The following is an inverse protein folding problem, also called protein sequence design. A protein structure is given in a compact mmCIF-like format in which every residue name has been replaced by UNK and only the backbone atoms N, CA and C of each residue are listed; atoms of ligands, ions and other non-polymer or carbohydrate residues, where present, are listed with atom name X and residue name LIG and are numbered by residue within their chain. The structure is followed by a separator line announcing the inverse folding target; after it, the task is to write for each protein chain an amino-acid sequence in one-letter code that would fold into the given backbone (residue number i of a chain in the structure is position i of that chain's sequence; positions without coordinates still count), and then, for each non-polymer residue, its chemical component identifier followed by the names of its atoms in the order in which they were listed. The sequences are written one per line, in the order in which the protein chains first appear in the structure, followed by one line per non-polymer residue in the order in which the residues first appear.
data_IF_742263074230
#
_entry.id   IF_742263074230
#
_cell.length_a   1.000
_cell.length_b   1.000
_cell.length_c   1.000
_cell.angle_alpha   90.00
_cell.angle_beta   90.00
_cell.angle_gamma   90.00
#
_symmetry.space_group_name_H-M   'P 1'
#
loop_
_entity.id
_entity.type
_entity.pdbx_description
1 polymer ?
#
# COMPACT_ATOMS: atom_id res chain seq x y z
N UNK A 1 20.77 -33.33 27.71
CA UNK A 1 19.52 -33.52 26.50
C UNK A 1 19.30 -31.96 26.84
N UNK A 2 20.42 -31.01 25.86
CA UNK A 2 20.14 -29.66 25.65
C UNK A 2 20.28 -29.33 24.08
N UNK A 3 19.18 -29.44 23.65
CA UNK A 3 18.80 -29.07 22.26
C UNK A 3 18.61 -27.55 22.15
N UNK A 4 20.05 -27.27 21.46
CA UNK A 4 20.03 -25.91 21.47
C UNK A 4 19.37 -25.59 20.01
N UNK A 5 17.79 -25.05 20.40
CA UNK A 5 17.43 -24.43 18.81
C UNK A 5 18.44 -23.67 18.33
N UNK A 6 18.65 -24.02 16.60
CA UNK A 6 19.96 -23.42 15.64
C UNK A 6 18.70 -22.17 15.50
N UNK A 7 19.54 -20.64 14.84
CA UNK A 7 19.04 -20.18 14.48
C UNK A 7 18.36 -20.04 12.84
N UNK A 8 17.26 -20.36 12.45
CA UNK A 8 16.85 -20.42 10.86
C UNK A 8 17.15 -20.21 10.07
N UNK A 9 18.36 -20.80 9.24
CA UNK A 9 18.74 -20.51 7.93
C UNK A 9 18.19 -19.45 7.02
N UNK A 10 18.51 -18.33 7.14
CA UNK A 10 18.09 -17.08 6.07
C UNK A 10 18.39 -17.45 4.70
N UNK A 11 17.48 -17.98 3.87
CA UNK A 11 18.18 -18.09 2.62
C UNK A 11 18.93 -17.06 2.06
N UNK A 12 20.22 -17.51 1.25
CA UNK A 12 21.06 -16.70 0.81
C UNK A 12 20.72 -16.29 -0.46
N UNK A 13 19.56 -16.03 -1.72
CA UNK A 13 18.58 -15.15 -1.83
C UNK A 13 17.90 -14.55 -1.12
N UNK A 14 17.86 -13.29 -0.76
CA UNK A 14 17.47 -12.42 0.75
C UNK A 14 16.27 -11.93 0.28
N UNK A 15 15.58 -12.50 -0.52
CA UNK A 15 14.02 -12.27 -1.33
C UNK A 15 13.17 -13.11 -1.06
N UNK A 16 11.64 -12.72 -0.36
CA UNK A 16 10.77 -13.81 0.02
C UNK A 16 10.37 -14.88 -0.77
N UNK A 17 9.39 -15.77 -0.41
CA UNK A 17 9.79 -16.88 -1.00
C UNK A 17 8.31 -16.44 -1.97
N UNK A 18 7.28 -15.51 -1.68
CA UNK A 18 6.08 -15.07 -2.19
C UNK A 18 6.99 -14.13 -3.27
N UNK A 19 7.99 -13.70 -3.72
CA UNK A 19 8.45 -12.85 -4.43
C UNK A 19 8.86 -13.65 -5.82
N UNK A 20 9.53 -15.14 -5.52
CA UNK A 20 10.29 -16.31 -6.13
C UNK A 20 8.86 -16.73 -7.25
N UNK A 21 8.24 -17.08 -5.87
CA UNK A 21 6.93 -17.51 -6.99
C UNK A 21 5.90 -16.34 -7.81
N UNK A 22 6.53 -15.57 -7.32
CA UNK A 22 5.90 -14.44 -8.11
C UNK A 22 6.35 -14.28 -9.56
N UNK A 23 8.07 -14.22 -9.86
CA UNK A 23 9.05 -14.44 -10.81
C UNK A 23 8.47 -15.21 -11.81
N UNK A 24 8.47 -16.58 -10.84
CA UNK A 24 7.87 -17.58 -11.58
C UNK A 24 6.32 -17.75 -12.37
N UNK A 25 5.52 -17.14 -11.75
CA UNK A 25 4.08 -16.50 -12.53
C UNK A 25 4.55 -15.71 -13.81
N UNK A 26 5.40 -14.72 -12.99
CA UNK A 26 5.01 -13.45 -14.08
C UNK A 26 5.82 -14.35 -15.98
N UNK A 27 6.95 -15.28 -15.54
CA UNK A 27 7.68 -15.87 -16.43
C UNK A 27 6.72 -16.65 -17.50
N UNK A 28 5.79 -17.15 -16.48
CA UNK A 28 4.49 -18.53 -17.48
C UNK A 28 3.61 -17.41 -17.99
N UNK A 29 3.50 -16.79 -17.50
CA UNK A 29 2.67 -15.60 -18.18
C UNK A 29 3.07 -15.23 -19.25
N UNK A 30 4.41 -14.88 -19.40
CA UNK A 30 5.07 -14.40 -20.18
C UNK A 30 5.40 -15.06 -21.48
N UNK A 31 5.90 -16.27 -21.44
CA UNK A 31 6.28 -17.63 -22.09
C UNK A 31 4.80 -18.26 -22.72
N UNK A 32 4.01 -18.42 -21.84
CA UNK A 32 2.74 -19.43 -22.38
C UNK A 32 1.50 -18.37 -22.85
N UNK A 33 1.25 -16.92 -22.49
CA UNK A 33 0.53 -16.39 -22.81
C UNK A 33 0.93 -15.27 -23.69
N UNK A 34 1.85 -14.11 -23.49
CA UNK A 34 2.03 -12.95 -23.93
C UNK A 34 2.93 -13.54 -25.16
N UNK A 35 3.55 -14.35 -25.07
CA UNK A 35 4.25 -14.78 -26.52
C UNK A 35 3.55 -14.61 -28.13
N UNK A 36 2.28 -15.74 -27.73
CA UNK A 36 1.07 -15.81 -28.50
C UNK A 36 0.54 -14.69 -28.73
N UNK A 37 0.76 -13.20 -28.02
CA UNK A 37 0.28 -12.22 -28.82
C UNK A 37 0.73 -11.20 -29.39
N UNK A 38 0.21 -10.40 -30.08
CA UNK A 38 0.99 -9.75 -31.59
C UNK A 38 1.57 -8.62 -31.07
N UNK A 39 3.27 -8.87 -31.25
CA UNK A 39 4.14 -7.53 -30.83
C UNK A 39 3.97 -6.24 -30.65
N UNK A 40 3.29 -5.64 -31.09
CA UNK A 40 2.60 -4.43 -30.76
C UNK A 40 2.16 -3.92 -29.52
N UNK A 41 2.78 -4.13 -28.53
CA UNK A 41 2.26 -4.60 -27.18
C UNK A 41 2.19 -2.93 -26.41
N UNK A 42 2.52 -1.66 -27.47
CA UNK A 42 2.76 -0.30 -27.04
C UNK A 42 1.50 -0.05 -27.09
N UNK A 43 0.84 0.12 -28.24
CA UNK A 43 -0.56 0.66 -28.91
C UNK A 43 -1.87 0.04 -29.14
N UNK A 44 -2.11 -0.97 -28.65
CA UNK A 44 -3.09 -2.05 -28.57
C UNK A 44 -3.97 -2.52 -27.46
N UNK A 45 -4.61 -2.91 -27.63
CA UNK A 45 -5.61 -4.01 -26.74
C UNK A 45 -4.73 -4.28 -25.45
N UNK A 46 -3.60 -5.08 -26.19
CA UNK A 46 -3.11 -6.05 -25.46
C UNK A 46 -1.89 -5.50 -24.55
N UNK A 47 -1.03 -4.16 -25.10
CA UNK A 47 -0.55 -3.22 -24.12
C UNK A 47 -1.45 -2.35 -23.33
N UNK A 48 -2.47 -2.05 -23.64
CA UNK A 48 -3.08 -1.23 -22.67
C UNK A 48 -3.51 -2.51 -21.72
N UNK A 49 -4.57 -3.25 -22.02
CA UNK A 49 -4.11 -4.26 -20.46
C UNK A 49 -3.39 -4.88 -20.23
N UNK A 50 -2.05 -5.09 -20.52
CA UNK A 50 -0.41 -5.26 -19.87
C UNK A 50 -0.47 -3.68 -19.22
N UNK A 51 -0.69 -2.78 -19.23
CA UNK A 51 -0.40 -1.55 -18.45
C UNK A 51 -1.42 -1.66 -17.18
N UNK A 52 -2.11 -1.79 -17.42
CA UNK A 52 -3.14 -2.02 -16.33
C UNK A 52 -3.00 -2.93 -15.40
N UNK A 53 -2.72 -3.97 -15.54
CA UNK A 53 -2.25 -5.38 -14.70
C UNK A 53 -1.08 -4.92 -14.14
N UNK A 54 0.06 -4.10 -15.00
CA UNK A 54 1.64 -3.33 -14.42
C UNK A 54 0.85 -2.90 -13.17
N UNK A 55 0.35 -1.81 -13.40
CA UNK A 55 -0.57 -0.95 -13.01
C UNK A 55 -1.31 -1.17 -11.27
N UNK A 56 -2.26 -2.42 -11.65
CA UNK A 56 -2.82 -3.24 -10.43
C UNK A 56 -1.79 -3.62 -10.14
N UNK A 57 -0.78 -4.45 -10.21
CA UNK A 57 0.31 -5.27 -9.50
C UNK A 57 1.19 -4.54 -8.58
N UNK A 58 1.02 -3.04 -9.40
CA UNK A 58 2.26 -2.11 -8.22
C UNK A 58 0.99 -1.22 -7.22
N UNK A 59 0.02 -1.06 -7.63
CA UNK A 59 -0.74 -0.62 -6.47
C UNK A 59 -0.94 -1.61 -5.54
N UNK A 60 -1.42 -2.56 -5.51
CA UNK A 60 -1.74 -3.91 -5.08
C UNK A 60 -0.57 -4.25 -3.80
N UNK A 61 0.74 -4.18 -4.76
CA UNK A 61 1.87 -4.26 -3.83
C UNK A 61 2.25 -3.15 -2.92
N UNK A 62 2.09 -1.87 -3.04
CA UNK A 62 2.48 -0.99 -2.15
C UNK A 62 1.01 -0.79 -1.18
N UNK A 63 -0.03 -1.27 -1.81
CA UNK A 63 -1.56 -1.32 -0.56
C UNK A 63 -1.05 -2.33 0.42
N UNK A 64 -0.21 -3.64 0.36
CA UNK A 64 -0.05 -4.64 0.97
C UNK A 64 0.99 -3.83 2.25
N UNK A 65 2.00 -3.18 1.54
CA UNK A 65 3.51 -2.90 2.35
C UNK A 65 2.72 -2.00 3.13
N UNK A 66 1.64 -0.69 2.76
CA UNK A 66 1.05 0.06 3.81
C UNK A 66 0.57 -0.17 4.85
N UNK A 67 0.08 -1.77 4.81
CA UNK A 67 -0.35 -2.19 5.56
C UNK A 67 0.16 -2.69 7.01
N UNK A 68 1.36 -3.21 6.74
CA UNK A 68 1.90 -3.72 7.73
C UNK A 68 2.45 -3.24 9.10
N UNK A 69 1.62 -3.49 10.15
CA UNK A 69 2.10 -3.22 11.62
C UNK A 69 2.31 -4.37 12.85
N UNK A 70 2.96 -4.52 13.46
CA UNK A 70 3.76 -3.24 13.45
C UNK A 70 5.53 -3.23 12.99
N UNK A 71 5.90 -2.51 12.44
CA UNK A 71 6.97 -2.56 11.51
C UNK A 71 8.66 -2.37 12.36
N UNK A 72 8.91 -3.20 12.21
CA UNK A 72 10.08 -3.38 12.99
C UNK A 72 11.30 -2.93 11.91
N UNK A 73 12.41 -2.32 12.36
CA UNK A 73 13.61 -2.22 11.64
C UNK A 73 14.05 -3.53 10.21
N UNK A 74 14.10 -4.51 10.88
CA UNK A 74 14.18 -5.78 10.11
C UNK A 74 13.11 -5.84 9.35
N UNK A 75 12.17 -5.64 9.21
CA UNK A 75 11.11 -6.23 8.61
C UNK A 75 10.98 -4.68 7.62
N UNK A 76 11.67 -3.52 7.90
CA UNK A 76 11.41 -2.45 6.73
C UNK A 76 13.12 -2.62 5.81
N UNK A 77 13.99 -3.15 6.61
CA UNK A 77 15.15 -3.96 5.45
C UNK A 77 14.61 -4.96 4.43
N UNK A 78 14.16 -6.05 5.22
CA UNK A 78 13.16 -7.30 4.22
C UNK A 78 12.02 -6.66 3.41
N UNK A 79 11.36 -5.26 3.47
CA UNK A 79 10.30 -5.01 2.59
C UNK A 79 10.83 -4.12 1.58
N UNK A 80 12.01 -3.18 1.88
CA UNK A 80 12.74 -2.85 0.43
C UNK A 80 13.75 -3.64 -0.31
N UNK A 81 14.24 -4.69 0.13
CA UNK A 81 14.73 -5.39 -0.41
C UNK A 81 13.76 -6.39 -1.48
N UNK A 82 12.46 -6.74 -1.21
CA UNK A 82 11.16 -6.97 -1.17
C UNK A 82 10.71 -6.09 -2.77
N UNK A 83 10.61 -4.95 -2.16
CA UNK A 83 10.23 -3.83 -3.57
C UNK A 83 11.61 -3.80 -4.33
N UNK A 84 12.75 -3.61 -4.06
CA UNK A 84 13.72 -3.82 -4.86
C UNK A 84 13.58 -5.36 -6.36
N UNK A 85 13.44 -6.49 -5.50
CA UNK A 85 13.27 -7.52 -6.24
C UNK A 85 11.76 -7.35 -7.23
N UNK A 86 10.72 -6.99 -6.92
CA UNK A 86 9.38 -6.39 -6.91
C UNK A 86 9.35 -5.71 -8.77
N UNK A 87 10.11 -4.34 -7.66
CA UNK A 87 10.47 -3.80 -9.35
C UNK A 87 11.08 -4.30 -10.00
N UNK A 88 12.45 -4.92 -10.22
CA UNK A 88 12.88 -5.46 -11.15
C UNK A 88 12.49 -6.59 -11.67
N UNK A 89 11.38 -7.79 -11.11
CA UNK A 89 10.68 -8.63 -11.98
C UNK A 89 9.38 -7.79 -12.43
N UNK A 90 8.95 -7.13 -12.36
CA UNK A 90 7.96 -5.81 -12.74
C UNK A 90 8.85 -4.91 -13.98
N UNK A 91 10.14 -5.00 -14.26
CA UNK A 91 10.44 -4.25 -15.19
C UNK A 91 10.80 -5.23 -16.18
N UNK A 92 10.73 -6.57 -15.87
CA UNK A 92 11.06 -7.46 -16.93
C UNK A 92 9.57 -7.82 -17.75
N UNK A 93 8.54 -7.67 -17.20
CA UNK A 93 7.10 -7.80 -17.69
C UNK A 93 6.96 -6.23 -18.57
N UNK A 94 6.62 -5.45 -18.04
CA UNK A 94 6.54 -4.52 -18.30
C UNK A 94 7.36 -2.88 -18.66
N UNK A 95 7.05 -1.84 -19.36
CA UNK A 95 8.41 -1.15 -18.86
C UNK A 95 8.14 0.24 -18.35
N UNK A 96 9.10 -0.06 -17.05
CA UNK A 96 8.52 1.32 -15.62
C UNK A 96 7.65 2.38 -16.29
N UNK A 97 8.78 3.21 -16.76
CA UNK A 97 8.68 4.41 -17.87
C UNK A 97 6.92 4.40 -17.85
N UNK A 98 6.27 3.44 -18.30
CA UNK A 98 4.70 3.45 -18.77
C UNK A 98 3.74 3.47 -17.43
N UNK A 99 4.42 3.14 -16.70
CA UNK A 99 3.40 2.97 -15.33
C UNK A 99 3.39 4.82 -14.95
N UNK A 100 3.66 5.52 -14.99
CA UNK A 100 3.71 6.73 -14.33
C UNK A 100 3.52 6.60 -12.98
N UNK A 101 2.38 7.57 -12.40
CA UNK A 101 2.44 7.84 -10.97
C UNK A 101 2.57 6.24 -10.11
N UNK A 102 2.19 5.35 -10.66
CA UNK A 102 1.99 3.72 -10.15
C UNK A 102 3.60 3.05 -9.43
N UNK A 103 4.59 3.90 -10.53
CA UNK A 103 5.72 3.36 -10.19
C UNK A 103 6.09 4.35 -8.93
N UNK A 104 6.51 6.06 -9.19
CA UNK A 104 6.43 6.94 -8.76
C UNK A 104 5.88 6.80 -7.26
N UNK A 105 4.79 6.18 -6.79
CA UNK A 105 4.20 5.43 -5.70
C UNK A 105 5.13 4.39 -4.94
N UNK A 106 5.95 3.37 -5.38
CA UNK A 106 6.33 2.49 -5.10
C UNK A 106 7.91 2.92 -4.55
N UNK A 107 8.39 4.12 -5.45
CA UNK A 107 9.36 4.32 -5.14
C UNK A 107 9.32 5.44 -4.11
N UNK A 108 8.28 6.11 -3.76
CA UNK A 108 8.35 7.20 -2.58
C UNK A 108 7.85 6.21 -1.54
N UNK A 109 6.75 5.26 -1.51
CA UNK A 109 6.99 3.99 -0.60
C UNK A 109 8.19 3.91 0.09
N UNK A 110 8.94 3.15 -0.59
CA UNK A 110 10.37 3.06 -0.40
C UNK A 110 11.08 3.57 0.53
N UNK A 111 11.15 5.16 -0.19
CA UNK A 111 12.00 5.80 0.98
C UNK A 111 11.69 6.27 2.39
N UNK A 112 10.02 6.14 1.90
CA UNK A 112 9.08 6.61 3.59
C UNK A 112 9.27 5.40 4.32
N UNK A 113 10.09 3.92 3.94
CA UNK A 113 10.30 3.30 5.08
C UNK A 113 11.47 3.59 5.90
N UNK A 114 12.56 4.18 4.99
CA UNK A 114 13.61 5.02 6.09
C UNK A 114 13.53 6.51 6.35
N UNK A 115 12.37 6.48 6.36
CA UNK A 115 12.19 8.20 7.16
C UNK A 115 12.53 8.23 8.45
N UNK A 116 12.99 8.91 8.86
CA UNK A 116 13.87 9.49 10.32
C UNK A 116 15.20 8.79 10.32
N UNK A 117 16.14 9.25 11.16
CA UNK A 117 17.42 9.46 11.23
C UNK A 117 17.56 8.40 12.15
N UNK A 118 19.12 7.80 12.30
CA UNK A 118 19.28 6.66 13.29
C UNK A 118 18.41 6.72 14.42
N UNK A 119 17.88 6.18 15.44
CA UNK A 119 17.34 5.88 16.37
C UNK A 119 16.13 6.67 16.68
N UNK A 120 15.33 7.70 15.32
CA UNK A 120 13.85 8.21 15.57
C UNK A 120 13.12 7.34 15.11
N UNK A 121 12.38 7.17 15.59
CA UNK A 121 10.74 6.56 14.38
C UNK A 121 9.98 7.55 14.11
N UNK A 122 9.72 7.65 12.96
CA UNK A 122 9.39 8.72 12.14
C UNK A 122 8.10 8.99 13.20
N UNK A 123 6.97 9.95 13.39
CA UNK A 123 5.97 10.02 13.59
C UNK A 123 4.89 10.44 12.13
N UNK A 124 3.17 10.08 12.45
CA UNK A 124 2.17 9.88 11.52
C UNK A 124 2.45 11.32 11.17
N UNK A 125 2.41 12.38 11.90
CA UNK A 125 2.46 13.98 11.53
C UNK A 125 4.06 14.09 10.46
N UNK A 126 5.32 13.54 10.84
CA UNK A 126 6.20 13.26 9.88
C UNK A 126 6.27 12.75 8.57
N UNK A 127 5.52 11.60 8.46
CA UNK A 127 4.82 10.62 6.76
C UNK A 127 4.50 11.71 5.98
N UNK A 128 3.34 12.23 6.96
CA UNK A 128 1.76 12.98 6.03
C UNK A 128 2.83 14.56 5.32
N UNK A 129 3.35 15.32 6.47
CA UNK A 129 4.19 16.33 5.71
C UNK A 129 5.60 15.86 4.93
N UNK A 130 6.07 15.10 4.82
CA UNK A 130 7.58 14.88 3.89
C UNK A 130 6.89 15.06 2.22
N UNK A 131 7.39 15.77 1.63
CA UNK A 131 7.13 15.82 -0.08
C UNK A 131 6.67 14.48 -0.57
N UNK A 132 7.60 13.39 -0.19
CA UNK A 132 7.36 11.93 -1.05
C UNK A 132 5.77 11.59 -0.50
N UNK A 133 5.23 12.23 -0.08
CA UNK A 133 3.69 12.16 0.58
C UNK A 133 3.06 12.32 -0.43
N UNK A 134 3.19 13.15 -1.98
CA UNK A 134 2.84 14.00 -2.63
C UNK A 134 2.59 13.17 -4.12
N UNK A 135 3.57 11.66 -4.01
CA UNK A 135 3.57 10.20 -4.83
C UNK A 135 2.80 9.50 -4.41
N UNK A 136 2.38 10.02 -3.29
CA UNK A 136 1.35 8.51 -3.07
C UNK A 136 -0.31 8.76 -2.82
N UNK A 137 -0.82 7.59 -3.45
CA UNK A 137 -2.71 8.15 -2.53
C UNK A 137 -2.77 7.88 -1.70
N UNK A 138 -3.81 8.93 -1.15
CA UNK A 138 -3.97 8.91 0.48
C UNK A 138 -4.20 7.84 1.15
N UNK A 139 -5.06 6.94 0.71
CA UNK A 139 -5.06 5.63 1.08
C UNK A 139 -3.88 5.02 1.84
N UNK A 140 -2.79 5.11 0.71
CA UNK A 140 -1.74 4.68 1.22
C UNK A 140 -0.56 4.80 2.12
N UNK A 141 -0.70 6.43 1.87
CA UNK A 141 -0.36 7.63 3.02
C UNK A 141 -0.89 6.78 4.73
N UNK A 142 -2.20 7.32 4.50
CA UNK A 142 -2.93 7.08 5.81
C UNK A 142 -2.21 5.93 6.13
N UNK A 143 -2.81 4.44 5.66
CA UNK A 143 -2.22 3.18 5.52
C UNK A 143 -1.09 3.26 6.32
N UNK A 144 -0.14 3.63 5.84
CA UNK A 144 1.41 3.87 6.29
C UNK A 144 1.62 3.94 7.86
N UNK A 145 1.14 5.35 7.74
CA UNK A 145 0.65 5.66 9.31
C UNK A 145 0.40 5.32 10.34
N UNK A 146 -0.66 3.81 9.94
CA UNK A 146 -1.08 2.79 11.00
C UNK A 146 0.77 1.71 11.51
N UNK A 147 1.71 1.80 10.84
CA UNK A 147 2.99 0.99 10.97
C UNK A 147 3.84 1.63 12.62
N UNK A 148 3.17 2.87 12.76
CA UNK A 148 3.99 3.45 13.95
C UNK A 148 2.74 3.86 14.82
N UNK A 149 1.67 3.58 14.45
CA UNK A 149 0.65 3.96 15.57
C UNK A 149 0.44 2.61 16.68
N UNK A 150 -0.15 3.13 17.75
CA UNK A 150 -0.59 2.48 19.10
C UNK A 150 -1.53 1.25 18.28
N UNK A 151 -0.78 0.13 19.32
CA UNK A 151 -2.09 -1.31 19.22
C UNK A 151 -3.34 -1.23 19.15
N UNK A 152 -3.67 -0.27 20.09
CA UNK A 152 -5.09 -0.13 20.49
C UNK A 152 -5.54 0.63 19.21
N UNK A 153 -5.35 1.48 18.45
CA UNK A 153 -5.67 1.74 17.04
C UNK A 153 -6.04 0.62 16.29
N UNK A 154 -7.48 0.34 15.87
CA UNK A 154 -7.78 -0.61 15.07
C UNK A 154 -7.25 0.19 13.49
N UNK A 155 -7.00 -1.17 13.08
CA UNK A 155 -6.16 -0.64 11.35
C UNK A 155 -7.72 -1.02 10.42
N UNK A 156 -7.79 0.01 9.29
CA UNK A 156 -8.74 0.33 8.64
C UNK A 156 -9.48 -1.05 8.17
N UNK A 157 -9.03 -1.75 7.87
CA UNK A 157 -9.33 -3.12 7.35
C UNK A 157 -10.17 -3.69 8.51
N UNK A 158 -9.40 -3.47 9.86
CA UNK A 158 -10.13 -4.24 10.77
C UNK A 158 -11.05 -3.19 11.55
N UNK A 159 -11.13 -2.17 11.27
CA UNK A 159 -12.93 -1.48 11.54
C UNK A 159 -14.13 -1.84 10.38
N UNK A 160 -13.43 -2.23 9.07
CA UNK A 160 -14.42 -2.68 8.27
C UNK A 160 -15.30 -4.43 8.52
N UNK A 161 -13.68 -4.70 9.48
CA UNK A 161 -14.02 -6.68 10.21
C UNK A 161 -13.93 -7.35 8.56
N UNK A 162 -13.11 -6.66 8.12
CA UNK A 162 -12.78 -7.66 6.22
C UNK A 162 -11.18 -8.38 7.12
N UNK A 163 -10.62 -9.09 5.39
CA UNK A 163 -9.24 -9.53 5.53
C UNK A 163 -8.47 -8.43 4.88
N UNK A 164 -7.42 -8.26 5.23
CA UNK A 164 -6.35 -7.19 4.73
C UNK A 164 -6.49 -7.67 2.95
N UNK A 165 -6.64 -8.67 2.20
CA UNK A 165 -6.54 -9.01 1.21
C UNK A 165 -7.85 -8.47 0.76
N UNK A 166 -9.17 -8.84 1.64
CA UNK A 166 -10.31 -7.95 1.16
C UNK A 166 -10.46 -6.27 0.65
N UNK A 167 -9.91 -6.13 1.39
CA UNK A 167 -9.89 -4.38 1.36
C UNK A 167 -8.64 -3.78 0.82
N UNK A 168 -7.44 -4.61 0.39
CA UNK A 168 -6.42 -4.47 -0.83
C UNK A 168 -7.29 -4.45 -2.27
N UNK A 169 -7.79 -5.28 -2.38
CA UNK A 169 -8.63 -5.55 -3.44
C UNK A 169 -10.01 -4.74 -3.89
N UNK A 170 -10.23 -4.60 -2.80
CA UNK A 170 -11.24 -3.32 -3.35
C UNK A 170 -10.96 -1.90 -3.32
N UNK A 171 -9.65 -1.64 -2.72
CA UNK A 171 -8.78 -0.02 -2.61
C UNK A 171 -8.48 -0.33 -4.44
N UNK A 172 -7.71 -1.41 -4.92
CA UNK A 172 -7.06 -1.80 -6.05
C UNK A 172 -8.03 -1.75 -7.47
N UNK A 173 -8.99 -2.61 -6.97
CA UNK A 173 -9.84 -2.98 -8.04
C UNK A 173 -11.12 -2.72 -8.45
N UNK A 174 -11.41 -2.13 -6.79
CA UNK A 174 -12.58 -1.65 -6.79
C UNK A 174 -14.01 -2.90 -6.75
N UNK A 175 -13.65 -3.85 -5.98
CA UNK A 175 -14.10 -5.37 -5.87
C UNK A 175 -15.27 -4.62 -4.71
N UNK A 176 -16.44 -5.19 -4.44
CA UNK A 176 -17.17 -4.97 -3.72
C UNK A 176 -16.66 -5.54 -2.07
N UNK A 177 -16.95 -4.33 -1.42
CA UNK A 177 -16.30 -4.23 -0.20
C UNK A 177 -17.58 -5.09 0.73
N UNK A 178 -17.34 -6.39 1.07
CA UNK A 178 -18.33 -6.50 2.12
C UNK A 178 -18.01 -6.67 3.33
N UNK A 179 -18.05 -5.46 4.16
CA UNK A 179 -18.22 -5.34 5.50
C UNK A 179 -19.56 -5.19 5.62
N UNK A 180 -19.39 -5.87 7.52
CA UNK A 180 -19.95 -5.83 8.18
C UNK A 180 -21.19 -4.69 9.00
N UNK A 181 -20.58 -3.60 8.62
CA UNK A 181 -20.98 -2.50 8.89
C UNK A 181 -21.56 -1.47 7.84
N UNK A 182 -20.46 -1.38 6.50
CA UNK A 182 -20.70 -0.19 5.76
C UNK A 182 -20.66 -1.39 3.89
N UNK A 183 -21.44 -1.38 3.49
CA UNK A 183 -21.71 -1.67 2.04
C UNK A 183 -20.88 -0.44 1.09
N UNK A 184 -19.61 -1.27 0.58
CA UNK A 184 -19.05 0.10 -0.49
C UNK A 184 -19.24 -0.70 -2.15
N UNK A 185 -19.82 -0.59 -2.90
CA UNK A 185 -20.31 -0.75 -3.92
C UNK A 185 -19.11 -1.01 -5.10
N UNK A 186 -19.13 -2.50 -6.00
CA UNK A 186 -18.01 -1.95 -6.72
C UNK A 186 -18.18 -1.07 -8.17
N UNK A 187 -17.00 -0.59 -8.34
CA UNK A 187 -17.13 -0.02 -9.63
C UNK A 187 -16.96 1.70 -9.52
N UNK A 188 -16.67 1.72 -8.31
CA UNK A 188 -16.37 2.99 -7.61
C UNK A 188 -15.15 3.70 -8.91
N UNK A 189 -15.15 4.57 -9.21
CA UNK A 189 -13.63 5.22 -9.89
C UNK A 189 -12.62 5.40 -8.62
N UNK A 190 -11.45 5.81 -8.85
CA UNK A 190 -10.54 5.52 -8.20
C UNK A 190 -10.74 6.71 -7.41
N UNK A 191 -10.61 7.92 -7.57
CA UNK A 191 -11.18 9.18 -6.51
C UNK A 191 -12.13 8.61 -5.61
N UNK A 192 -13.74 8.19 -5.91
CA UNK A 192 -14.22 8.00 -5.06
C UNK A 192 -13.95 6.82 -3.84
N UNK A 193 -13.57 5.98 -4.90
CA UNK A 193 -12.62 4.92 -3.17
C UNK A 193 -11.79 5.54 -2.20
N UNK A 194 -10.83 6.39 -2.46
CA UNK A 194 -9.60 7.22 -1.94
C UNK A 194 -10.73 7.96 -1.23
N UNK A 195 -12.23 8.59 -1.20
CA UNK A 195 -12.65 9.31 -0.36
C UNK A 195 -13.35 8.33 0.58
N UNK A 196 -14.01 7.39 -0.25
CA UNK A 196 -14.21 6.02 0.98
C UNK A 196 -13.22 5.51 2.12
N UNK A 197 -12.27 5.43 1.24
CA UNK A 197 -10.80 4.78 2.15
C UNK A 197 -10.54 5.50 3.08
N UNK A 198 -10.62 7.44 3.44
CA UNK A 198 -10.47 8.43 4.31
C UNK A 198 -11.33 8.13 5.09
N UNK A 199 -12.76 7.90 4.48
CA UNK A 199 -13.90 7.51 5.58
C UNK A 199 -13.87 6.47 6.69
N UNK A 200 -13.36 5.34 6.20
CA UNK A 200 -12.78 4.32 7.13
C UNK A 200 -11.70 4.52 7.81
N UNK A 201 -10.66 5.14 7.64
CA UNK A 201 -9.49 5.97 8.35
C UNK A 201 -10.47 7.19 9.33
N UNK A 202 -10.98 7.97 9.05
CA UNK A 202 -11.49 8.53 10.29
C UNK A 202 -12.56 7.76 11.07
N UNK A 203 -13.17 6.60 10.69
CA UNK A 203 -14.30 5.28 11.31
C UNK A 203 -13.33 5.23 12.39
N UNK A 204 -11.85 4.72 11.83
CA UNK A 204 -11.10 3.76 13.02
C UNK A 204 -10.17 4.92 13.85
N UNK A 205 -10.10 6.21 13.57
CA UNK A 205 -9.28 7.35 14.62
C UNK A 205 -10.56 7.71 15.32
N UNK A 206 -11.84 8.14 15.17
CA UNK A 206 -12.73 8.34 15.63
C UNK A 206 -13.52 7.57 17.08
N UNK A 207 -13.53 5.71 16.63
CA UNK A 207 -13.81 4.73 17.72
C UNK A 207 -12.24 4.85 18.62
N UNK A 208 -11.25 4.62 18.25
CA UNK A 208 -10.32 5.08 18.83
C UNK A 208 -10.15 6.48 20.12
N UNK A 209 -9.93 7.73 19.71
CA UNK A 209 -10.66 9.06 20.70
C UNK A 209 -11.52 8.27 21.64
N UNK A 210 -12.88 7.34 21.01
CA UNK A 210 -13.61 7.62 21.95
C UNK A 210 -13.12 6.13 23.13
N UNK A 211 -12.72 5.65 22.76
CA UNK A 211 -12.33 4.47 23.56
C UNK A 211 -11.12 5.25 24.86
N UNK A 212 -10.22 6.08 24.20
CA UNK A 212 -9.17 6.91 24.98
C UNK A 212 -9.86 7.77 26.20
N UNK A 213 -11.19 8.09 25.76
CA UNK A 213 -12.02 9.44 26.52
C UNK A 213 -12.70 8.30 27.60
N UNK A 214 -13.24 6.81 27.11
CA UNK A 214 -13.75 6.36 28.21
C UNK A 214 -12.66 5.88 29.05
N UNK A 215 -11.47 5.79 28.80
CA UNK A 215 -10.46 5.42 29.51
C UNK A 215 -9.56 6.42 30.39
N UNK A 216 -10.33 7.72 30.35
CA UNK A 216 -9.85 9.00 30.59
C UNK A 216 -8.08 9.20 30.20
N UNK A 217 -7.86 8.64 29.06
CA UNK A 217 -6.57 8.81 28.45
C UNK A 217 -6.42 9.68 27.48
N UNK A 218 -5.15 10.41 27.22
CA UNK A 218 -5.19 11.61 25.80
C UNK A 218 -4.60 10.52 24.78
N UNK A 219 -5.88 10.76 23.71
CA UNK A 219 -5.35 10.48 22.35
C UNK A 219 -4.13 10.62 21.85
N UNK A 220 -3.24 9.42 21.51
CA UNK A 220 -1.74 10.10 21.19
C UNK A 220 -1.62 10.70 19.58
N UNK A 221 -0.85 11.45 19.13
CA UNK A 221 -0.07 12.55 18.24
C UNK A 221 -0.85 12.08 16.86
N UNK A 222 -0.96 10.83 16.65
CA UNK A 222 -1.00 10.02 15.49
C UNK A 222 -2.62 10.24 14.94
N UNK A 223 -3.81 10.32 16.65
CA UNK A 223 -5.04 11.16 16.20
C UNK A 223 -5.05 12.35 15.48
N UNK A 224 -4.43 13.34 16.08
CA UNK A 224 -4.52 14.39 15.26
C UNK A 224 -4.02 14.59 13.86
N UNK A 225 -2.32 14.06 13.83
CA UNK A 225 -2.12 13.83 12.64
C UNK A 225 -2.82 13.36 11.37
N UNK A 226 -3.82 12.31 11.70
CA UNK A 226 -4.68 11.18 10.85
C UNK A 226 -5.99 12.38 10.67
N UNK A 227 -6.38 13.13 11.60
CA UNK A 227 -7.32 13.47 11.49
C UNK A 227 -7.53 14.97 10.71
N UNK A 228 -6.36 15.46 10.83
CA UNK A 228 -6.38 17.02 10.00
C UNK A 228 -5.57 16.52 8.48
N UNK A 229 -4.70 15.28 8.36
CA UNK A 229 -4.11 15.61 7.13
C UNK A 229 -4.73 14.90 6.58
N UNK A 230 -5.76 13.96 6.44
CA UNK A 230 -6.58 12.87 5.94
C UNK A 230 -7.38 13.91 4.46
N UNK A 231 -8.00 14.79 5.43
CA UNK A 231 -9.13 15.85 4.10
C UNK A 231 -8.19 16.67 2.86
N UNK A 232 -6.63 16.95 3.88
CA UNK A 232 -5.88 17.72 2.76
C UNK A 232 -5.60 17.30 1.76
N UNK A 233 -4.83 15.97 2.13
CA UNK A 233 -4.61 14.57 0.80
C UNK A 233 -5.47 13.96 0.02
N UNK A 234 -6.80 14.30 0.28
CA UNK A 234 -7.62 13.58 -0.75
C UNK A 234 -8.21 14.99 -1.40
N UNK A 235 -7.98 16.45 -1.02
CA UNK A 235 -8.66 16.93 -1.50
C UNK A 235 -7.58 17.50 -3.13
N UNK A 236 -6.14 17.09 -2.30
CA UNK A 236 -4.73 17.46 -3.63
C UNK A 236 -5.33 16.22 -4.04
N UNK A 237 -4.80 15.28 -3.91
CA UNK A 237 -5.38 13.74 -5.15
C UNK A 237 -6.70 14.25 -5.92
N UNK A 238 -7.56 14.82 -5.37
CA UNK A 238 -8.91 15.10 -6.22
C UNK A 238 -8.21 15.92 -7.40
N UNK A 239 -7.78 17.43 -7.15
CA UNK A 239 -6.94 18.64 -7.72
C UNK A 239 -6.09 17.50 -9.36
N UNK A 240 -5.50 17.17 -8.39
CA UNK A 240 -4.36 16.08 -9.66
C UNK A 240 -5.19 15.48 -10.72
N UNK A 241 -6.51 14.46 -10.03
CA UNK A 241 -6.64 13.63 -11.15
C UNK A 241 -7.68 14.57 -11.73
N UNK A 242 -8.25 15.34 -11.80
CA UNK A 242 -8.74 16.68 -12.71
C UNK A 242 -7.94 17.69 -13.76
N UNK A 243 -6.82 17.60 -12.87
CA UNK A 243 -5.49 18.05 -14.30
C UNK A 243 -5.00 17.23 -15.13
N UNK A 244 -5.40 15.90 -15.22
CA UNK A 244 -4.95 15.02 -15.99
C UNK A 244 -5.80 14.39 -17.20
N UNK A 245 -7.50 15.30 -16.57
CA UNK A 245 -8.26 14.60 -17.94
C UNK A 245 -8.60 15.73 -18.33
N UNK A 246 -8.43 16.73 -18.15
CA UNK A 246 -8.12 18.23 -19.20
C UNK A 246 -7.02 18.13 -20.10
#
# INVERSE_FOLDING_TARGET
MTSQGQPSEVPEDGTSKFLSDFDAALQVLRREHLSRLPRDTTTGVVGESLRDLARRLARSFVSNIALVRPLSEAGRLRLARDMAAFEMYLSSFYNLKGLGRSHEELRALRQLLFLGEEGHTPTAADVLSHDLCRSLRPSTALNHCYSTAPQTLTSPHGQCKVSQRAYVEWLVAGTALKSLVVKYPAGEGGAAREASALKIVQASVDSYAQRCSASSTTPEPVYDALSEAGPRLLERYLMQAKAVTN
#
